data_IF_769916325166
#
_entry.id   IF_769916325166
#
_cell.length_a   1.000
_cell.length_b   1.000
_cell.length_c   1.000
_cell.angle_alpha   90.00
_cell.angle_beta   90.00
_cell.angle_gamma   90.00
#
_symmetry.space_group_name_H-M   'P 1'
#
loop_
_entity.id
_entity.type
_entity.pdbx_description
1 polymer ?
#
# COMPACT_ATOMS: atom_id res chain seq x y z
N UNK A 1 15.41 32.92 -10.99
CA UNK A 1 15.44 31.76 -11.91
C UNK A 1 16.38 30.67 -10.87
N UNK A 2 14.78 29.28 -10.62
CA UNK A 2 15.23 28.47 -10.79
C UNK A 2 16.00 27.45 -11.45
N UNK A 3 17.44 27.20 -11.08
CA UNK A 3 18.14 25.91 -11.66
C UNK A 3 17.69 25.21 -12.74
N UNK A 4 18.06 24.81 -13.82
CA UNK A 4 17.05 23.68 -14.56
C UNK A 4 17.52 22.46 -13.69
N UNK A 5 18.99 22.17 -12.99
CA UNK A 5 18.68 20.86 -12.51
C UNK A 5 17.89 20.78 -11.27
N UNK A 6 17.75 21.95 -10.54
CA UNK A 6 15.97 21.87 -9.56
C UNK A 6 14.74 22.05 -9.97
N UNK A 7 15.16 22.42 -11.49
CA UNK A 7 13.76 21.74 -12.19
C UNK A 7 13.24 20.35 -12.27
N UNK A 8 14.39 19.43 -12.72
CA UNK A 8 14.52 18.32 -13.03
C UNK A 8 14.42 17.28 -11.70
N UNK A 9 14.67 17.84 -10.82
CA UNK A 9 14.81 17.49 -9.65
C UNK A 9 13.37 17.11 -9.22
N UNK A 10 12.86 18.62 -8.92
CA UNK A 10 11.00 18.62 -8.73
C UNK A 10 10.31 18.08 -10.16
N UNK A 11 10.52 17.91 -10.70
CA UNK A 11 9.97 16.95 -11.49
C UNK A 11 10.06 15.84 -11.58
N UNK A 12 11.10 14.78 -11.38
CA UNK A 12 11.41 13.99 -10.71
C UNK A 12 10.50 13.31 -8.89
N UNK A 13 10.72 14.51 -8.34
CA UNK A 13 10.15 14.39 -7.12
C UNK A 13 8.65 13.95 -7.26
N UNK A 14 7.81 15.21 -8.23
CA UNK A 14 6.76 15.14 -8.33
C UNK A 14 6.33 14.15 -9.37
N UNK A 15 7.03 13.33 -10.12
CA UNK A 15 6.62 12.10 -10.59
C UNK A 15 6.92 10.97 -9.59
N UNK A 16 8.06 10.98 -8.77
CA UNK A 16 7.97 9.78 -7.43
C UNK A 16 7.08 9.31 -6.68
N UNK A 17 6.21 10.15 -6.56
CA UNK A 17 4.44 9.83 -6.02
C UNK A 17 3.16 11.07 -6.73
N UNK A 18 2.63 10.05 -7.54
CA UNK A 18 1.26 10.67 -7.61
C UNK A 18 0.50 10.41 -6.69
N UNK A 19 0.20 11.19 -5.96
CA UNK A 19 -1.15 11.01 -5.06
C UNK A 19 -2.37 11.26 -6.11
N UNK A 20 -3.44 10.27 -5.69
CA UNK A 20 -4.40 9.81 -5.95
C UNK A 20 -5.69 10.24 -5.55
N UNK A 21 -6.58 10.64 -6.13
CA UNK A 21 -8.53 10.65 -6.22
C UNK A 21 -8.90 9.71 -5.78
N UNK A 22 -9.87 9.60 -5.22
CA UNK A 22 -10.87 8.26 -4.97
C UNK A 22 -11.29 7.34 -5.96
N UNK A 23 -11.54 8.27 -6.73
CA UNK A 23 -12.48 8.10 -8.14
C UNK A 23 -11.33 7.06 -9.29
N UNK A 24 -10.15 7.37 -8.97
CA UNK A 24 -8.80 7.00 -9.93
C UNK A 24 -8.49 5.60 -9.37
N UNK A 25 -8.79 5.14 -8.19
CA UNK A 25 -8.46 3.73 -7.69
C UNK A 25 -9.32 2.87 -8.28
N UNK A 26 -10.59 2.89 -8.50
CA UNK A 26 -11.02 1.96 -9.49
C UNK A 26 -10.91 1.94 -10.75
N UNK A 27 -10.58 3.63 -11.30
CA UNK A 27 -9.66 2.61 -12.57
C UNK A 27 -8.51 1.87 -12.32
N UNK A 28 -7.57 2.14 -11.28
CA UNK A 28 -6.30 1.65 -11.24
C UNK A 28 -6.45 -0.03 -10.87
N UNK A 29 -7.92 -0.40 -10.59
CA UNK A 29 -7.99 -2.02 -10.20
C UNK A 29 -8.93 -2.54 -11.67
N UNK A 30 -9.93 -1.47 -12.05
CA UNK A 30 -10.38 -2.49 -13.07
C UNK A 30 -10.08 -2.56 -14.30
N UNK A 31 -8.52 -1.69 -14.94
CA UNK A 31 -8.06 -1.55 -16.36
C UNK A 31 -7.13 -3.08 -16.61
N UNK A 32 -7.44 -3.92 -16.22
CA UNK A 32 -6.17 -5.06 -16.41
C UNK A 32 -4.88 -4.85 -16.10
N UNK A 33 -4.73 -3.59 -15.37
CA UNK A 33 -3.44 -3.20 -15.33
C UNK A 33 -2.92 -4.11 -13.98
N UNK A 34 -1.73 -5.11 -14.01
CA UNK A 34 -1.20 -6.04 -13.00
C UNK A 34 -0.56 -5.38 -12.66
N UNK A 35 0.12 -3.88 -12.57
CA UNK A 35 1.32 -3.53 -12.06
C UNK A 35 0.85 -1.41 -11.83
N UNK A 36 0.74 -1.35 -10.29
CA UNK A 36 0.98 -0.07 -9.87
C UNK A 36 2.42 0.23 -9.38
N UNK A 37 2.81 1.48 -9.96
CA UNK A 37 3.80 1.93 -9.46
C UNK A 37 3.88 3.48 -9.15
N UNK A 38 4.76 3.57 -8.41
CA UNK A 38 5.06 4.90 -7.60
C UNK A 38 3.96 5.65 -7.07
N UNK A 39 2.62 5.03 -6.44
CA UNK A 39 1.53 6.10 -6.04
C UNK A 39 1.84 6.37 -4.65
N UNK A 40 1.27 7.45 -4.09
CA UNK A 40 0.75 7.83 -3.08
C UNK A 40 -0.42 7.56 -2.27
N UNK A 41 -0.38 6.70 -1.60
CA UNK A 41 -2.00 6.46 -1.36
C UNK A 41 -1.99 6.63 0.75
N UNK A 42 -1.26 8.12 0.75
CA UNK A 42 -0.80 8.54 2.31
C UNK A 42 -2.04 9.08 2.70
N UNK A 43 -2.75 8.90 3.39
CA UNK A 43 -3.85 8.99 4.39
C UNK A 43 -5.45 8.52 3.24
N UNK A 44 -4.99 7.85 1.96
CA UNK A 44 -6.30 7.29 1.60
C UNK A 44 -7.01 6.17 2.01
N UNK A 45 -8.33 6.24 2.20
CA UNK A 45 -9.11 5.27 2.09
C UNK A 45 -9.21 4.36 1.24
N UNK A 46 -9.02 2.97 1.49
CA UNK A 46 -9.46 1.63 1.09
C UNK A 46 -10.44 1.02 1.58
N UNK A 47 -11.92 0.88 1.24
CA UNK A 47 -13.00 0.74 1.77
C UNK A 47 -13.45 -0.39 0.83
N UNK A 48 -14.00 -1.60 1.50
CA UNK A 48 -14.69 -2.60 0.81
C UNK A 48 -14.40 -2.74 -0.61
N UNK A 49 -12.88 -2.91 -0.96
CA UNK A 49 -12.79 -3.40 -2.10
C UNK A 49 -11.69 -4.86 -2.18
N UNK A 50 -12.20 -5.75 -3.36
CA UNK A 50 -11.22 -6.93 -3.85
C UNK A 50 -10.47 -6.36 -4.95
N UNK A 51 -9.18 -7.02 -4.53
CA UNK A 51 -7.52 -6.47 -4.99
C UNK A 51 -7.14 -7.87 -5.55
N UNK A 52 -6.58 -7.80 -6.29
CA UNK A 52 -6.36 -9.64 -7.23
C UNK A 52 -5.42 -9.29 -8.13
N UNK A 53 -4.34 -10.34 -8.04
CA UNK A 53 -3.30 -10.11 -8.72
C UNK A 53 -2.82 -9.07 -9.18
N UNK A 54 -2.59 -7.84 -8.54
CA UNK A 54 -1.76 -7.05 -8.86
C UNK A 54 -0.48 -6.81 -7.84
N UNK A 55 0.36 -6.48 -8.84
CA UNK A 55 1.59 -5.58 -7.91
C UNK A 55 1.88 -4.08 -7.78
N UNK A 56 1.78 -3.98 -6.74
CA UNK A 56 2.20 -2.42 -6.31
C UNK A 56 3.42 -2.20 -6.03
N UNK A 57 4.45 -1.29 -6.52
CA UNK A 57 5.68 -1.09 -6.66
C UNK A 57 6.08 0.92 -6.47
N UNK A 58 6.64 0.68 -5.57
CA UNK A 58 7.59 2.10 -4.89
C UNK A 58 6.47 2.77 -4.44
N UNK A 59 4.86 1.97 -4.13
CA UNK A 59 3.81 3.02 -3.56
C UNK A 59 3.91 3.11 -1.60
N UNK A 60 3.40 4.24 -1.90
CA UNK A 60 3.33 5.02 -0.50
C UNK A 60 1.71 4.77 0.43
N UNK A 61 1.64 3.61 1.53
CA UNK A 61 0.62 3.89 2.00
C UNK A 61 0.81 4.28 3.46
N UNK A 62 1.51 4.98 3.51
CA UNK A 62 1.40 6.05 4.77
C UNK A 62 0.70 6.42 5.38
N UNK A 63 -0.06 6.02 6.79
CA UNK A 63 -1.27 6.06 7.70
C UNK A 63 -2.81 5.84 6.19
N UNK A 64 -2.70 5.01 5.81
CA UNK A 64 -3.73 4.82 4.77
C UNK A 64 -4.77 4.00 5.75
N UNK A 65 -6.28 3.86 5.58
CA UNK A 65 -6.87 3.94 6.31
C UNK A 65 -7.42 2.62 5.13
N UNK A 66 -7.08 1.09 5.30
CA UNK A 66 -7.92 -0.57 4.77
C UNK A 66 -8.89 -0.48 5.10
N UNK A 67 -9.93 -0.74 5.28
CA UNK A 67 -10.92 -1.09 5.69
C UNK A 67 -11.70 -2.59 5.60
N UNK A 68 -12.63 -3.68 5.54
CA UNK A 68 -13.38 -4.32 4.76
C UNK A 68 -13.22 -4.73 3.38
N UNK A 69 -11.45 -5.26 3.28
CA UNK A 69 -11.26 -5.27 2.01
C UNK A 69 -10.26 -6.76 1.83
N UNK A 70 -10.27 -6.87 0.43
CA UNK A 70 -9.03 -8.41 0.80
C UNK A 70 -8.02 -8.08 -0.66
N UNK A 71 -7.22 -8.71 -0.48
CA UNK A 71 -5.89 -8.74 -1.32
C UNK A 71 -5.73 -9.92 -1.18
N UNK A 72 -5.70 -10.63 -2.68
CA UNK A 72 -5.27 -11.76 -3.46
C UNK A 72 -4.59 -12.31 -4.50
N UNK A 73 -3.33 -12.71 -3.73
CA UNK A 73 -2.32 -12.87 -4.87
C UNK A 73 -1.47 -12.05 -5.48
N UNK A 74 -1.50 -10.65 -4.48
CA UNK A 74 -0.76 -9.25 -4.64
C UNK A 74 0.51 -9.64 -4.29
N UNK A 75 1.32 -8.81 -4.91
CA UNK A 75 2.53 -8.14 -4.82
C UNK A 75 3.01 -7.09 -4.26
N UNK A 76 3.74 -6.72 -2.76
CA UNK A 76 3.76 -5.46 -2.82
C UNK A 76 5.21 -5.36 -2.99
N UNK A 77 6.49 -4.38 -3.54
CA UNK A 77 7.53 -4.24 -3.45
C UNK A 77 8.53 -2.61 -3.22
N UNK A 78 9.10 -2.07 -2.18
CA UNK A 78 9.67 -1.30 -2.08
C UNK A 78 8.17 0.00 -1.67
N UNK A 79 7.55 -1.17 -0.88
CA UNK A 79 6.72 -0.34 -0.65
C UNK A 79 6.02 -0.03 1.33
N UNK A 80 5.84 1.29 1.70
CA UNK A 80 5.57 1.77 2.78
C UNK A 80 4.27 1.68 3.30
N UNK A 81 4.39 0.81 5.12
CA UNK A 81 3.05 1.09 5.57
C UNK A 81 3.07 1.81 6.85
N UNK A 82 3.65 2.58 6.86
CA UNK A 82 4.13 3.29 8.16
C UNK A 82 2.97 4.16 8.84
N UNK A 83 2.50 3.90 9.81
CA UNK A 83 1.62 4.11 10.41
C UNK A 83 0.13 3.98 10.00
N UNK A 84 0.32 3.18 9.48
CA UNK A 84 -1.15 2.56 8.17
C UNK A 84 -1.47 1.49 9.10
N UNK A 85 -3.30 1.98 9.16
CA UNK A 85 -4.71 1.49 9.94
C UNK A 85 -5.05 0.46 9.05
N UNK A 86 -5.61 -0.80 9.02
CA UNK A 86 -5.91 -1.86 8.59
C UNK A 86 -7.09 -2.82 9.98
N UNK A 87 -7.85 -2.62 8.97
CA UNK A 87 -9.14 -3.20 9.75
C UNK A 87 -9.63 -4.09 8.96
N UNK A 88 -10.74 -5.72 9.80
CA UNK A 88 -11.16 -6.48 8.76
C UNK A 88 -11.14 -7.04 7.45
N UNK A 89 -9.59 -6.45 7.37
CA UNK A 89 -9.30 -7.35 5.88
C UNK A 89 -8.28 -8.20 5.79
N UNK A 90 -8.59 -9.06 4.60
CA UNK A 90 -7.56 -10.20 4.22
C UNK A 90 -6.32 -10.18 3.25
N UNK A 91 -5.65 -10.71 3.30
CA UNK A 91 -4.22 -10.94 2.63
C UNK A 91 -4.14 -12.14 2.40
N UNK A 92 -4.16 -12.88 0.70
CA UNK A 92 -4.49 -14.08 0.66
C UNK A 92 -3.24 -14.25 0.02
N UNK A 93 -2.12 -15.51 0.39
CA UNK A 93 -0.96 -15.62 -1.18
C UNK A 93 -0.37 -14.28 -1.37
N UNK A 94 0.15 -13.50 -0.37
CA UNK A 94 0.39 -12.12 -0.88
C UNK A 94 2.07 -12.44 -0.74
N UNK A 95 3.20 -11.57 -1.29
CA UNK A 95 4.22 -11.37 -1.23
C UNK A 95 4.57 -10.24 -1.40
N UNK A 96 5.26 -9.80 -0.19
CA UNK A 96 5.83 -8.54 0.45
C UNK A 96 7.53 -8.85 0.38
N UNK A 97 7.92 -7.49 -0.35
CA UNK A 97 9.90 -7.21 -0.44
C UNK A 97 9.99 -6.14 -0.50
N UNK A 98 11.27 -6.03 0.50
CA UNK A 98 11.65 -4.83 0.49
C UNK A 98 10.40 -3.81 1.57
N UNK A 99 9.71 -3.96 1.72
CA UNK A 99 8.25 -3.02 2.34
C UNK A 99 8.84 -3.10 3.88
N UNK A 100 8.52 -1.36 4.20
CA UNK A 100 8.32 -1.03 5.12
C UNK A 100 6.98 -1.19 6.09
N UNK A 101 6.73 -1.79 7.66
CA UNK A 101 5.77 -1.91 8.77
C UNK A 101 5.40 -1.39 9.68
N UNK A 102 6.27 -0.33 10.26
CA UNK A 102 6.49 0.67 10.86
C UNK A 102 5.01 1.40 12.18
N UNK A 103 5.15 1.19 12.94
CA UNK A 103 3.73 1.74 13.81
C UNK A 103 2.50 1.17 12.96
N UNK A 104 2.30 0.47 12.57
CA UNK A 104 0.95 0.03 11.76
C UNK A 104 -0.04 -0.65 12.75
N UNK A 105 -1.16 -0.28 12.84
CA UNK A 105 -1.95 -1.07 13.67
C UNK A 105 -3.10 -2.10 12.62
N UNK A 106 -2.92 -3.52 12.95
CA UNK A 106 -3.72 -4.35 12.60
C UNK A 106 -4.69 -4.72 13.52
N UNK A 107 -6.60 -4.81 12.92
CA UNK A 107 -7.31 -5.13 13.51
C UNK A 107 -8.12 -6.17 13.14
N UNK A 108 -8.34 -7.27 13.71
CA UNK A 108 -9.18 -8.25 13.36
C UNK A 108 -8.98 -8.80 11.98
N UNK A 109 -7.60 -8.54 11.36
CA UNK A 109 -7.14 -8.51 9.93
C UNK A 109 -6.33 -10.52 9.76
N UNK A 110 -6.39 -10.74 8.99
CA UNK A 110 -6.07 -12.34 7.94
C UNK A 110 -5.01 -12.40 7.17
N UNK A 111 -4.05 -13.02 7.51
CA UNK A 111 -3.07 -12.99 6.87
C UNK A 111 -2.70 -14.47 6.45
N UNK A 112 -2.86 -14.86 5.29
CA UNK A 112 -2.59 -16.60 4.96
C UNK A 112 -1.71 -17.07 3.63
N UNK A 113 -0.78 -17.60 4.21
CA UNK A 113 -0.06 -17.91 3.16
C UNK A 113 0.63 -16.89 2.25
N UNK A 114 0.87 -15.88 3.44
CA UNK A 114 1.64 -14.62 2.67
C UNK A 114 3.14 -14.60 3.34
N UNK A 115 3.85 -14.27 2.56
CA UNK A 115 5.35 -13.85 2.69
C UNK A 115 6.06 -12.62 2.62
N UNK A 116 7.02 -12.26 3.29
CA UNK A 116 7.56 -10.93 3.97
C UNK A 116 9.25 -11.21 3.62
N UNK A 117 9.93 -10.86 2.53
CA UNK A 117 11.13 -10.53 2.31
C UNK A 117 12.10 -9.37 2.54
N UNK A 118 13.23 -9.35 3.18
CA UNK A 118 13.57 -8.20 3.30
C UNK A 118 12.90 -6.89 4.00
N UNK A 119 11.85 -7.05 4.44
CA UNK A 119 10.68 -6.39 5.02
C UNK A 119 11.48 -5.80 6.23
N UNK A 120 11.05 -4.18 6.60
CA UNK A 120 11.15 -3.85 8.44
C UNK A 120 10.28 -3.56 8.77
N UNK A 121 10.87 -4.66 9.98
CA UNK A 121 9.16 -4.61 10.62
C UNK A 121 8.88 -4.05 12.21
N UNK A 122 8.98 -2.97 12.54
CA UNK A 122 8.91 -2.81 14.26
C UNK A 122 7.30 -2.01 14.32
N UNK A 123 7.39 -1.80 15.86
CA UNK A 123 6.72 -1.22 16.72
C UNK A 123 4.84 -1.46 16.49
N UNK A 124 4.60 -2.22 15.37
CA UNK A 124 3.61 -3.00 14.77
C UNK A 124 2.43 -3.47 16.20
N UNK A 125 1.56 -3.20 16.21
CA UNK A 125 0.06 -3.46 16.90
C UNK A 125 -0.81 -4.70 16.37
N UNK A 126 -0.77 -5.27 16.86
CA UNK A 126 -1.73 -6.62 16.10
C UNK A 126 -2.87 -6.69 17.08
N UNK A 127 -3.94 -6.79 16.80
CA UNK A 127 -5.48 -6.82 17.67
C UNK A 127 -6.50 -7.45 17.09
N UNK A 128 -7.11 -8.36 17.94
CA UNK A 128 -8.62 -8.69 17.28
C UNK A 128 -9.78 -8.16 18.80
N UNK A 129 -11.16 -8.29 18.16
CA UNK A 129 -12.19 -8.10 18.88
C UNK A 129 -13.05 -9.49 19.08
N UNK A 130 -12.22 -10.57 18.56
CA UNK A 130 -12.94 -12.05 18.87
C UNK A 130 -12.99 -11.91 20.15
N UNK A 131 -14.75 -11.79 21.30
CA UNK A 131 -14.71 -12.17 22.42
C UNK A 131 -15.11 -13.86 22.52
#
# INVERSE_FOLDING_TARGET
>A
MISNDIQELLKNITKSLIKIETKELDALISRQSTHIDNIDFHRYEISHRKIESLKFSFCSFRGAFISYSSFTNCNFINCSFITAIVCNTKFTNCTFINCVFRSMHLQDDLMSNCSFQNCHIEDNIFSTNKT
#
